data_IF_126177673491
#
_entry.id   IF_126177673491
#
_cell.length_a   1.000
_cell.length_b   1.000
_cell.length_c   1.000
_cell.angle_alpha   90.00
_cell.angle_beta   90.00
_cell.angle_gamma   90.00
#
_symmetry.space_group_name_H-M   'P 1'
#
loop_
_entity.id
_entity.type
_entity.pdbx_description
1 polymer ?
#
# COMPACT_ATOMS: atom_id res chain seq x y z
N UNK A 1 10.49 -63.26 -22.60
CA UNK A 1 11.05 -62.43 -20.99
C UNK A 1 11.74 -61.32 -21.57
N UNK A 2 11.03 -60.21 -21.74
CA UNK A 2 11.47 -58.64 -21.62
C UNK A 2 11.76 -58.06 -20.46
N UNK A 3 13.15 -57.87 -19.96
CA UNK A 3 13.05 -57.27 -18.42
C UNK A 3 13.03 -55.90 -18.68
N UNK A 4 11.94 -55.01 -18.03
CA UNK A 4 11.66 -53.69 -17.99
C UNK A 4 12.40 -53.62 -16.76
N UNK A 5 14.13 -52.74 -16.64
CA UNK A 5 14.44 -52.18 -15.55
C UNK A 5 13.90 -50.80 -15.09
N UNK A 6 13.16 -50.43 -14.40
CA UNK A 6 12.56 -49.50 -13.39
C UNK A 6 14.06 -48.64 -13.25
N UNK A 7 14.19 -47.52 -13.66
CA UNK A 7 14.87 -46.26 -13.12
C UNK A 7 14.21 -45.49 -12.49
N UNK A 8 14.42 -45.28 -10.65
CA UNK A 8 14.28 -44.60 -9.78
C UNK A 8 14.70 -43.70 -10.05
N UNK A 9 14.21 -41.97 -10.57
CA UNK A 9 14.55 -41.20 -10.23
C UNK A 9 14.61 -40.68 -8.31
N UNK A 10 15.75 -40.71 -8.24
CA UNK A 10 16.07 -40.03 -6.75
C UNK A 10 16.07 -38.75 -6.54
N UNK A 11 15.26 -37.57 -7.07
CA UNK A 11 15.25 -36.54 -6.83
C UNK A 11 15.70 -36.07 -5.46
N UNK A 12 17.08 -35.54 -5.30
CA UNK A 12 17.34 -34.38 -4.49
C UNK A 12 16.44 -33.40 -3.86
N UNK A 13 15.48 -33.63 -3.41
CA UNK A 13 14.78 -32.08 -2.74
C UNK A 13 15.66 -31.57 -2.05
N UNK A 14 16.61 -30.78 -2.84
CA UNK A 14 17.57 -29.83 -1.72
C UNK A 14 15.82 -28.66 -1.29
N UNK A 15 15.78 -28.69 -0.42
CA UNK A 15 14.77 -27.50 0.45
C UNK A 15 15.89 -26.40 0.60
N UNK A 16 15.49 -25.69 -0.66
CA UNK A 16 15.93 -24.26 0.26
C UNK A 16 15.48 -23.71 1.41
N UNK A 17 16.32 -23.65 2.37
CA UNK A 17 15.88 -23.19 3.60
C UNK A 17 16.19 -21.66 3.63
N UNK A 18 14.62 -21.24 3.21
CA UNK A 18 14.08 -20.17 3.23
C UNK A 18 14.71 -18.92 4.59
N UNK A 19 15.28 -18.14 4.59
CA UNK A 19 15.69 -17.31 5.55
C UNK A 19 15.21 -16.78 6.48
N UNK A 20 14.35 -16.64 7.04
CA UNK A 20 13.53 -16.17 8.09
C UNK A 20 13.94 -14.62 8.56
N UNK A 21 13.16 -13.81 8.16
CA UNK A 21 13.51 -12.30 8.29
C UNK A 21 13.33 -11.72 10.08
N UNK A 22 12.75 -12.45 10.70
CA UNK A 22 12.65 -12.44 11.68
C UNK A 22 12.03 -13.62 12.95
N UNK A 23 13.05 -14.51 12.70
CA UNK A 23 13.08 -15.40 13.19
C UNK A 23 11.50 -16.43 12.93
N UNK A 24 11.03 -16.75 12.03
CA UNK A 24 9.88 -17.55 12.32
C UNK A 24 10.17 -18.64 11.90
N UNK A 25 9.06 -19.44 12.32
CA UNK A 25 9.20 -21.37 11.84
C UNK A 25 8.75 -21.34 10.67
N UNK A 26 9.43 -22.35 9.67
CA UNK A 26 9.03 -22.67 8.07
C UNK A 26 7.80 -23.86 8.73
N UNK A 27 7.13 -24.34 9.20
CA UNK A 27 6.14 -24.97 10.23
C UNK A 27 4.97 -24.34 9.67
N UNK A 28 3.57 -24.97 9.35
CA UNK A 28 2.08 -24.74 9.14
C UNK A 28 1.61 -24.08 10.63
N UNK A 29 1.43 -22.82 10.62
CA UNK A 29 0.83 -21.99 11.72
C UNK A 29 -0.46 -21.61 12.01
N UNK A 30 -1.61 -22.30 12.64
CA UNK A 30 -2.82 -22.70 13.14
C UNK A 30 -3.29 -21.20 13.70
N UNK A 31 -2.89 -20.03 13.29
CA UNK A 31 -3.41 -18.73 13.79
C UNK A 31 -4.56 -18.63 14.75
N UNK A 32 -5.50 -19.39 14.15
CA UNK A 32 -7.16 -19.75 15.21
C UNK A 32 -6.72 -19.56 16.20
N UNK A 33 -5.82 -20.67 16.52
CA UNK A 33 -5.35 -21.14 18.13
C UNK A 33 -4.70 -20.21 18.77
N UNK A 34 -4.05 -19.06 17.93
CA UNK A 34 -3.21 -18.06 19.08
C UNK A 34 -3.81 -16.57 19.68
N UNK A 35 -3.02 -16.33 20.58
CA UNK A 35 -4.43 -15.16 20.85
C UNK A 35 -4.11 -14.21 20.12
N UNK A 36 -5.44 -13.63 19.98
CA UNK A 36 -5.80 -12.14 19.07
C UNK A 36 -5.29 -10.98 19.58
N UNK A 37 -3.99 -10.77 19.13
CA UNK A 37 -3.13 -9.76 19.68
C UNK A 37 -2.85 -8.08 18.85
N UNK A 38 -3.11 -7.10 19.97
CA UNK A 38 -3.65 -6.08 18.94
C UNK A 38 -2.02 -5.44 18.46
N UNK A 39 -1.71 -5.35 17.36
CA UNK A 39 -0.41 -4.76 16.81
C UNK A 39 0.09 -3.04 17.70
N UNK A 40 1.01 -3.25 17.94
CA UNK A 40 1.79 -1.84 18.94
C UNK A 40 1.46 -2.01 20.12
N UNK A 41 0.55 -3.01 20.86
CA UNK A 41 0.39 -3.31 22.73
C UNK A 41 1.69 -3.89 22.90
N UNK A 42 1.39 -3.88 24.10
CA UNK A 42 2.76 -4.44 24.94
C UNK A 42 2.90 -5.81 24.76
N UNK A 43 2.43 -7.07 24.37
CA UNK A 43 2.20 -8.16 23.92
C UNK A 43 2.92 -8.44 22.71
N UNK A 44 2.57 -7.40 21.43
CA UNK A 44 3.19 -7.72 20.29
C UNK A 44 4.31 -7.25 19.86
N UNK A 45 4.90 -8.48 20.85
CA UNK A 45 6.88 -9.10 20.79
C UNK A 45 7.26 -10.15 20.35
N UNK A 46 7.94 -9.94 19.34
CA UNK A 46 8.75 -11.34 18.79
C UNK A 46 8.27 -12.23 19.42
N UNK A 47 9.06 -12.25 20.75
CA UNK A 47 9.41 -13.02 21.79
C UNK A 47 8.12 -13.69 23.01
N UNK A 48 7.01 -13.02 22.62
CA UNK A 48 6.03 -13.17 23.25
C UNK A 48 4.30 -13.61 22.37
N UNK A 49 4.44 -13.83 20.79
CA UNK A 49 3.92 -13.78 19.88
C UNK A 49 4.52 -15.18 18.62
N UNK A 50 3.80 -15.19 18.25
CA UNK A 50 4.00 -16.24 16.45
C UNK A 50 4.02 -14.59 15.72
N UNK A 51 4.64 -14.29 14.98
CA UNK A 51 5.19 -13.07 14.37
C UNK A 51 4.32 -13.60 12.71
N UNK A 52 4.30 -14.74 12.62
CA UNK A 52 2.84 -14.91 11.73
C UNK A 52 1.70 -14.95 11.60
N UNK A 53 1.41 -15.32 12.96
CA UNK A 53 -0.08 -15.05 13.35
C UNK A 53 -0.13 -13.72 14.09
N UNK A 54 0.80 -12.63 14.44
CA UNK A 54 0.23 -11.44 14.86
C UNK A 54 1.49 -10.84 14.13
N UNK A 55 1.02 -9.09 13.50
CA UNK A 55 2.03 -8.48 13.16
C UNK A 55 2.89 -7.58 14.50
N UNK A 56 4.20 -7.96 14.14
CA UNK A 56 4.97 -7.51 15.24
C UNK A 56 6.06 -5.91 15.05
N UNK A 57 6.28 -5.77 13.79
CA UNK A 57 7.10 -4.99 13.44
C UNK A 57 6.67 -4.14 12.80
N UNK A 58 5.52 -4.07 11.64
CA UNK A 58 5.24 -2.91 11.24
C UNK A 58 3.53 -2.72 11.96
N UNK A 59 3.40 -2.77 13.17
CA UNK A 59 2.15 -2.80 13.42
C UNK A 59 0.61 -1.68 13.47
N UNK A 60 1.58 -0.36 12.62
CA UNK A 60 0.58 0.68 12.48
C UNK A 60 0.86 0.58 10.91
N UNK A 61 -0.18 0.58 10.86
CA UNK A 61 -0.45 0.07 8.88
C UNK A 61 -1.90 1.26 8.56
N UNK A 62 -0.85 1.52 7.02
CA UNK A 62 -1.76 2.59 6.54
C UNK A 62 -2.16 2.29 5.20
N UNK A 63 -3.60 2.79 5.09
CA UNK A 63 -4.02 1.77 3.70
C UNK A 63 -3.78 3.44 3.09
N UNK A 64 -3.47 3.74 1.91
CA UNK A 64 -2.89 4.83 1.21
C UNK A 64 -3.48 4.84 0.01
N UNK A 65 -4.22 5.84 -0.90
CA UNK A 65 -4.67 6.33 -1.86
C UNK A 65 -4.91 7.72 -2.46
N UNK A 66 -4.84 7.75 -4.04
CA UNK A 66 -4.58 8.57 -4.86
C UNK A 66 -5.62 9.10 -5.02
N UNK A 67 -5.47 10.69 -5.46
CA UNK A 67 -6.66 11.63 -6.48
C UNK A 67 -5.72 11.83 -7.16
N UNK A 68 -5.38 10.97 -8.32
CA UNK A 68 -5.27 11.42 -10.07
C UNK A 68 -5.99 12.18 -10.85
N UNK A 69 -5.76 13.03 -11.26
CA UNK A 69 -6.46 13.09 -12.71
C UNK A 69 -6.18 13.33 -13.62
N UNK A 70 -5.19 12.34 -14.10
CA UNK A 70 -5.15 11.36 -15.51
C UNK A 70 -3.65 10.84 -15.19
N UNK A 71 -3.61 9.63 -16.07
CA UNK A 71 -2.45 8.36 -15.84
C UNK A 71 -1.36 8.42 -16.90
N UNK A 72 -1.32 9.39 -17.65
CA UNK A 72 -0.44 9.60 -18.59
C UNK A 72 -0.01 8.74 -19.31
N UNK A 73 -1.26 7.64 -19.02
CA UNK A 73 -0.95 6.44 -20.23
C UNK A 73 -2.54 6.06 -21.00
N UNK A 74 -2.85 7.40 -20.96
CA UNK A 74 -4.31 7.01 -21.62
C UNK A 74 -4.38 6.63 -23.58
N UNK A 75 -3.51 6.73 -23.82
CA UNK A 75 -3.10 6.43 -25.50
C UNK A 75 -2.87 4.90 -25.56
N UNK A 76 -2.32 4.61 -24.12
CA UNK A 76 -2.36 2.45 -24.19
C UNK A 76 -3.68 1.96 -23.39
N UNK A 77 -4.57 2.83 -23.32
CA UNK A 77 -5.92 2.28 -22.53
C UNK A 77 -5.91 2.59 -20.88
N UNK A 78 -4.85 3.08 -20.52
CA UNK A 78 -4.68 2.98 -18.76
C UNK A 78 -5.35 4.20 -18.68
N UNK A 79 -6.96 4.05 -17.68
CA UNK A 79 -7.77 5.04 -17.33
C UNK A 79 -7.91 4.86 -15.50
N UNK A 80 -8.32 6.32 -15.56
CA UNK A 80 -8.89 6.29 -13.67
C UNK A 80 -10.16 5.47 -13.92
N UNK A 81 -10.67 4.92 -12.89
CA UNK A 81 -11.80 4.55 -12.57
C UNK A 81 -12.65 5.98 -12.49
N UNK A 82 -14.10 5.92 -12.71
CA UNK A 82 -14.98 7.16 -12.11
C UNK A 82 -14.90 6.86 -10.72
N UNK A 83 -15.08 8.30 -10.61
CA UNK A 83 -15.84 8.24 -8.84
C UNK A 83 -15.41 7.36 -7.38
N UNK A 84 -13.90 7.73 -8.13
CA UNK A 84 -13.20 6.77 -7.12
C UNK A 84 -11.61 7.49 -6.69
N UNK A 85 -11.08 6.96 -5.41
CA UNK A 85 -9.48 7.59 -5.60
C UNK A 85 -8.75 5.59 -5.81
N UNK A 86 -7.77 6.41 -6.45
CA UNK A 86 -7.39 4.92 -6.57
C UNK A 86 -6.36 4.56 -5.33
N UNK A 87 -6.17 3.00 -5.38
CA UNK A 87 -5.29 2.37 -4.63
C UNK A 87 -3.80 2.91 -4.68
N UNK A 88 -3.01 3.74 -3.20
CA UNK A 88 -1.81 3.48 -3.62
C UNK A 88 -0.46 2.41 -3.15
N UNK A 89 -1.40 1.99 -1.71
CA UNK A 89 -0.67 0.93 -1.09
C UNK A 89 -1.17 0.75 0.40
N UNK A 90 -0.34 -0.36 0.86
CA UNK A 90 -0.65 -0.77 2.09
C UNK A 90 0.80 -0.77 3.14
N UNK A 91 0.81 -0.22 3.71
CA UNK A 91 2.26 -0.14 4.14
C UNK A 91 2.04 -0.42 6.12
N UNK A 92 3.33 -0.89 5.88
CA UNK A 92 3.49 -1.15 7.70
C UNK A 92 4.69 -0.15 8.31
N UNK A 93 4.28 1.07 8.95
CA UNK A 93 4.64 1.48 9.73
C UNK A 93 4.99 0.77 10.96
N UNK A 94 6.56 1.17 11.55
CA UNK A 94 6.85 1.28 13.01
C UNK A 94 5.79 2.14 13.71
N UNK A 95 5.47 1.32 15.65
CA UNK A 95 4.65 1.80 16.44
C UNK A 95 4.89 3.22 16.35
N UNK A 96 5.98 4.17 16.65
CA UNK A 96 7.07 5.01 16.60
C UNK A 96 6.34 5.99 15.13
N UNK A 97 5.88 6.03 14.31
CA UNK A 97 5.70 6.25 13.29
C UNK A 97 6.45 6.52 12.16
N UNK A 98 8.13 5.85 12.69
CA UNK A 98 9.20 5.80 11.66
C UNK A 98 8.48 4.44 10.18
N UNK A 99 9.43 3.81 9.56
CA UNK A 99 8.63 2.84 8.48
C UNK A 99 10.31 2.55 8.48
N UNK A 100 10.86 1.26 7.76
CA UNK A 100 11.37 0.20 7.26
C UNK A 100 11.16 0.14 5.61
N UNK A 101 12.29 0.01 5.03
CA UNK A 101 11.83 -0.54 3.52
C UNK A 101 12.83 -1.65 2.50
N UNK A 102 12.00 -1.92 1.99
CA UNK A 102 12.59 -3.13 1.21
C UNK A 102 13.51 -3.87 2.04
N UNK A 103 13.04 -4.86 3.13
CA UNK A 103 13.38 -5.77 4.27
C UNK A 103 13.53 -7.36 3.45
N UNK A 104 13.26 -7.23 2.61
CA UNK A 104 13.79 -8.68 2.02
C UNK A 104 14.12 -8.70 0.47
N UNK A 105 15.50 -8.29 -0.02
CA UNK A 105 16.13 -8.24 -1.02
C UNK A 105 15.76 -9.66 -2.02
N UNK A 106 15.50 -10.68 -1.38
CA UNK A 106 15.44 -11.80 -2.08
C UNK A 106 14.23 -11.48 -2.89
N UNK A 107 12.84 -11.40 -2.20
CA UNK A 107 11.72 -10.95 -3.04
C UNK A 107 11.06 -9.60 -3.23
N UNK A 108 12.38 -8.84 -4.17
CA UNK A 108 11.87 -7.79 -4.80
C UNK A 108 11.76 -8.07 -6.18
N UNK A 109 10.74 -6.92 -6.47
CA UNK A 109 10.44 -7.15 -7.59
C UNK A 109 10.12 -5.61 -8.18
N UNK A 110 10.74 -4.74 -8.05
CA UNK A 110 10.61 -3.03 -8.14
C UNK A 110 11.78 -2.93 -9.01
N UNK A 111 11.18 -2.48 -10.39
CA UNK A 111 12.10 -2.38 -11.81
C UNK A 111 13.00 -0.88 -11.23
N UNK A 112 12.35 -0.03 -10.49
CA UNK A 112 12.70 1.23 -10.76
C UNK A 112 12.98 1.80 -9.13
N UNK A 113 13.57 1.19 -8.10
CA UNK A 113 13.59 1.44 -6.43
C UNK A 113 14.03 3.28 -6.21
N UNK A 114 12.62 3.42 -5.30
CA UNK A 114 13.14 4.97 -5.25
C UNK A 114 12.61 4.92 -3.55
N UNK A 115 13.58 5.32 -2.53
CA UNK A 115 14.48 5.60 -2.85
C UNK A 115 15.38 4.32 -2.87
N UNK A 116 16.78 4.21 -3.47
CA UNK A 116 17.02 3.29 -3.81
C UNK A 116 18.13 2.21 -2.90
N UNK A 117 17.82 2.44 -1.76
CA UNK A 117 18.61 2.06 -0.39
C UNK A 117 17.74 1.41 0.25
N UNK A 118 17.96 0.53 1.23
CA UNK A 118 17.31 0.14 2.17
C UNK A 118 16.33 1.08 3.43
N UNK A 119 17.20 1.66 3.60
CA UNK A 119 17.22 3.20 4.61
C UNK A 119 16.47 4.56 3.87
N UNK A 120 16.44 4.45 2.66
CA UNK A 120 16.63 5.55 2.03
C UNK A 120 17.67 7.10 2.52
N UNK A 121 18.83 6.15 3.27
CA UNK A 121 19.93 7.28 2.99
C UNK A 121 20.93 6.80 2.33
N UNK A 122 21.92 7.70 1.81
CA UNK A 122 22.92 7.48 1.01
C UNK A 122 24.02 5.99 1.27
N UNK A 123 23.67 5.75 2.25
CA UNK A 123 24.51 4.68 3.48
C UNK A 123 23.98 3.56 3.52
N UNK A 124 22.73 3.29 3.12
CA UNK A 124 22.02 2.64 3.54
C UNK A 124 22.42 0.86 1.84
N UNK A 125 21.92 -0.30 2.44
CA UNK A 125 22.30 -1.22 1.11
C UNK A 125 21.29 -0.86 0.13
N UNK A 126 22.52 -1.15 -1.50
CA UNK A 126 21.60 -0.92 -2.17
C UNK A 126 20.40 -1.29 -2.63
N UNK A 127 19.13 -1.38 -3.22
CA UNK A 127 18.18 -2.00 -3.86
C UNK A 127 18.58 -1.99 -5.14
N UNK A 128 18.98 -3.09 -5.72
CA UNK A 128 19.18 -2.98 -7.48
C UNK A 128 17.79 -3.09 -8.28
N UNK A 129 17.86 -2.74 -9.43
CA UNK A 129 16.39 -2.66 -9.66
C UNK A 129 16.18 -3.98 -10.56
N UNK A 130 14.94 -3.95 -10.34
CA UNK A 130 14.83 -5.52 -10.83
C UNK A 130 14.34 -6.02 -12.09
N UNK A 131 14.68 -6.66 -13.37
CA UNK A 131 14.96 -7.26 -14.22
C UNK A 131 13.84 -8.26 -14.77
N UNK A 132 13.31 -9.21 -14.18
CA UNK A 132 12.27 -10.46 -14.47
C UNK A 132 11.23 -10.27 -15.02
N UNK A 133 10.41 -10.89 -14.88
CA UNK A 133 8.75 -10.37 -15.36
C UNK A 133 8.27 -9.75 -14.64
N UNK A 134 7.13 -9.37 -15.10
CA UNK A 134 5.94 -8.55 -14.85
C UNK A 134 5.18 -8.87 -13.46
N UNK A 135 5.27 -8.47 -12.41
CA UNK A 135 4.84 -9.03 -11.29
C UNK A 135 3.47 -9.58 -11.43
N UNK A 136 2.32 -8.68 -11.97
CA UNK A 136 1.25 -8.95 -12.19
C UNK A 136 0.99 -10.30 -13.17
N UNK A 137 1.97 -10.79 -13.79
CA UNK A 137 2.38 -12.62 -14.34
C UNK A 137 2.01 -13.83 -13.15
N UNK A 138 2.44 -13.58 -11.90
CA UNK A 138 2.67 -14.22 -11.00
C UNK A 138 1.29 -14.48 -10.56
N UNK A 139 -0.09 -14.26 -10.99
CA UNK A 139 -0.95 -14.29 -10.72
C UNK A 139 -1.58 -15.14 -11.56
N UNK A 140 -1.10 -15.78 -12.56
CA UNK A 140 -1.52 -16.40 -13.68
C UNK A 140 -1.81 -17.92 -13.16
N UNK A 141 -0.25 -18.24 -12.95
CA UNK A 141 -0.36 -19.70 -12.19
C UNK A 141 -1.43 -19.80 -11.53
N UNK A 142 -2.04 -19.20 -10.32
CA UNK A 142 -3.40 -19.14 -9.53
C UNK A 142 -4.46 -19.26 -10.00
N UNK A 143 -4.62 -18.41 -11.69
CA UNK A 143 -5.72 -18.35 -12.29
C UNK A 143 -6.47 -16.70 -11.98
N UNK A 144 -5.94 -16.21 -10.97
CA UNK A 144 -6.40 -14.89 -10.58
C UNK A 144 -6.41 -13.97 -11.49
N UNK A 145 -7.18 -14.08 -12.16
CA UNK A 145 -6.94 -12.84 -13.57
C UNK A 145 -8.32 -12.19 -13.07
N UNK A 146 -9.40 -12.35 -12.32
CA UNK A 146 -10.03 -11.62 -12.01
C UNK A 146 -9.69 -10.20 -10.90
N UNK A 147 -8.68 -11.04 -10.34
CA UNK A 147 -7.56 -9.93 -9.15
C UNK A 147 -6.84 -8.88 -10.03
N UNK A 148 -6.04 -9.35 -11.51
CA UNK A 148 -5.10 -8.53 -12.22
C UNK A 148 -5.90 -7.74 -12.57
N UNK A 149 -7.44 -7.96 -13.26
CA UNK A 149 -8.48 -7.08 -13.95
C UNK A 149 -8.52 -5.87 -12.73
N UNK A 150 -9.01 -5.97 -11.71
CA UNK A 150 -9.47 -5.35 -10.26
C UNK A 150 -8.30 -4.13 -10.48
N UNK A 151 -6.92 -4.94 -10.39
CA UNK A 151 -5.62 -4.08 -10.07
C UNK A 151 -6.10 -3.27 -11.23
N UNK A 152 -5.63 -3.84 -12.35
CA UNK A 152 -5.39 -2.70 -13.69
C UNK A 152 -6.54 -1.54 -13.61
N UNK A 153 -7.69 -1.71 -12.86
CA UNK A 153 -8.79 -0.72 -12.83
C UNK A 153 -8.33 0.47 -11.68
N UNK A 154 -7.88 0.08 -10.79
CA UNK A 154 -8.15 0.56 -9.30
C UNK A 154 -6.65 0.52 -8.47
N UNK A 155 -5.76 0.18 -8.93
CA UNK A 155 -4.25 0.63 -8.38
C UNK A 155 -3.24 0.60 -9.55
N UNK A 156 -3.25 2.38 -9.57
CA UNK A 156 -2.88 3.11 -11.61
C UNK A 156 -1.32 3.36 -11.01
N UNK A 157 -0.60 3.35 -11.50
CA UNK A 157 0.32 3.71 -11.51
C UNK A 157 0.73 5.43 -12.55
N UNK A 158 0.60 6.16 -11.92
CA UNK A 158 0.55 7.71 -12.89
C UNK A 158 2.24 7.93 -14.00
N UNK A 159 2.15 7.74 -15.11
CA UNK A 159 3.26 8.06 -15.59
C UNK A 159 4.00 7.03 -15.58
N UNK A 160 3.58 5.66 -15.34
CA UNK A 160 4.30 4.00 -15.74
C UNK A 160 3.09 3.07 -16.04
N UNK A 161 3.75 1.59 -16.46
CA UNK A 161 2.74 0.92 -16.21
C UNK A 161 2.72 0.29 -14.75
N UNK A 162 1.23 -0.42 -14.51
CA UNK A 162 0.86 0.04 -13.20
C UNK A 162 1.25 -1.15 -12.59
N UNK A 163 2.35 -2.40 -13.28
CA UNK A 163 3.31 -3.40 -12.92
C UNK A 163 3.92 -2.53 -12.27
N UNK A 164 4.77 -2.08 -12.77
CA UNK A 164 6.04 -1.30 -12.04
C UNK A 164 5.81 -0.48 -10.87
N UNK A 165 4.44 -0.43 -10.24
CA UNK A 165 4.08 0.61 -9.05
C UNK A 165 3.78 -0.47 -8.38
N UNK A 166 3.31 -1.96 -8.81
CA UNK A 166 2.79 -2.76 -7.92
C UNK A 166 4.14 -3.59 -7.25
N UNK A 167 4.88 -3.95 -8.36
CA UNK A 167 6.65 -4.14 -7.53
C UNK A 167 6.91 -3.40 -7.03
N UNK A 168 6.72 -2.37 -7.01
CA UNK A 168 7.02 -1.05 -6.03
C UNK A 168 6.87 -1.50 -4.47
N UNK A 169 5.29 -1.47 -4.62
CA UNK A 169 4.92 -1.73 -3.37
C UNK A 169 4.66 -2.55 -2.61
N UNK A 170 5.02 -4.17 -3.47
CA UNK A 170 5.15 -4.97 -2.72
C UNK A 170 6.54 -5.35 -1.98
N UNK A 171 7.71 -4.46 -3.23
CA UNK A 171 8.69 -4.73 -2.41
C UNK A 171 9.50 -3.86 -1.86
N UNK A 172 9.10 -3.18 -1.79
CA UNK A 172 9.61 -1.58 -0.56
C UNK A 172 8.59 -2.02 0.66
N UNK A 173 7.57 -1.84 0.33
CA UNK A 173 6.51 -2.47 1.54
C UNK A 173 6.01 -3.50 2.39
N UNK A 174 5.83 -4.76 1.47
CA UNK A 174 4.88 -6.21 1.74
C UNK A 174 6.26 -6.58 2.23
N UNK A 175 7.72 -6.95 1.75
CA UNK A 175 8.65 -7.43 2.55
C UNK A 175 8.74 -7.30 4.14
N UNK A 176 7.96 -5.88 4.32
CA UNK A 176 8.34 -5.67 5.95
C UNK A 176 7.13 -5.56 6.78
N UNK A 177 6.82 -6.35 6.63
CA UNK A 177 5.18 -7.34 7.48
C UNK A 177 6.47 -8.68 7.70
N UNK A 178 6.13 -8.98 9.20
CA UNK A 178 6.57 -10.29 9.61
C UNK A 178 5.35 -11.40 8.59
N UNK A 179 4.10 -11.39 8.85
CA UNK A 179 3.07 -12.18 8.44
C UNK A 179 2.70 -12.21 7.21
N UNK A 180 3.76 -11.72 6.32
CA UNK A 180 4.19 -11.98 5.10
C UNK A 180 5.22 -12.85 4.54
N UNK A 181 6.50 -12.84 5.84
CA UNK A 181 7.45 -13.43 5.22
C UNK A 181 6.94 -14.75 4.80
N UNK A 182 8.16 -15.75 4.15
CA UNK A 182 8.19 -16.99 3.52
C UNK A 182 7.63 -18.04 4.29
N UNK A 183 8.64 -18.16 5.53
CA UNK A 183 8.39 -18.89 6.66
C UNK A 183 7.04 -19.14 6.87
N UNK A 184 6.24 -18.32 6.84
CA UNK A 184 4.84 -18.36 7.44
C UNK A 184 3.73 -18.75 6.40
N UNK A 185 3.97 -19.28 5.43
CA UNK A 185 3.34 -20.05 4.59
C UNK A 185 3.79 -21.74 4.49
N UNK A 186 4.46 -21.54 5.56
CA UNK A 186 4.88 -22.87 5.90
C UNK A 186 5.69 -24.08 4.48
N UNK A 187 6.13 -25.52 5.01
CA UNK A 187 7.16 -26.57 3.92
C UNK A 187 6.17 -26.20 2.73
N UNK A 188 4.88 -26.39 2.37
CA UNK A 188 4.00 -26.04 1.42
C UNK A 188 3.96 -24.65 0.75
N UNK A 189 4.64 -24.24 0.55
CA UNK A 189 4.96 -22.74 -0.06
C UNK A 189 4.93 -22.95 -1.41
N UNK A 190 3.82 -22.12 -2.11
CA UNK A 190 3.61 -22.40 -3.70
C UNK A 190 4.65 -20.50 -4.20
N UNK A 191 5.08 -21.13 -5.29
CA UNK A 191 6.02 -19.59 -5.46
C UNK A 191 4.92 -18.42 -5.95
N UNK A 192 5.49 -17.26 -5.30
CA UNK A 192 4.38 -15.81 -4.94
C UNK A 192 3.65 -16.03 -4.72
N UNK A 193 2.85 -17.16 -3.67
CA UNK A 193 1.60 -16.74 -3.03
C UNK A 193 1.66 -15.83 -2.03
N UNK A 194 2.49 -15.30 -1.73
CA UNK A 194 2.82 -14.06 -0.68
C UNK A 194 2.51 -12.80 -1.42
N UNK A 195 2.87 -12.92 -2.80
CA UNK A 195 2.77 -11.61 -3.31
C UNK A 195 0.96 -11.46 -3.68
N UNK A 196 0.08 -12.49 -3.96
CA UNK A 196 -1.01 -12.74 -4.22
C UNK A 196 -1.66 -12.33 -2.85
N UNK A 197 -1.45 -13.17 -1.77
CA UNK A 197 -1.79 -12.40 -0.68
C UNK A 197 -1.58 -11.18 0.22
N UNK A 198 -0.54 -10.38 -0.24
CA UNK A 198 -0.57 -9.12 -0.18
C UNK A 198 -1.38 -8.57 -1.20
N UNK A 199 -1.25 -8.78 -2.12
CA UNK A 199 -2.68 -7.64 -3.11
C UNK A 199 -3.97 -8.05 -2.58
N UNK A 200 -4.18 -9.02 -2.18
CA UNK A 200 -5.56 -9.20 -1.76
C UNK A 200 -5.87 -8.36 -0.47
N UNK A 201 -4.70 -8.27 0.38
CA UNK A 201 -5.01 -7.71 1.46
C UNK A 201 -5.13 -6.33 1.72
N UNK A 202 -4.14 -5.83 0.56
CA UNK A 202 -4.02 -4.63 0.24
C UNK A 202 -5.69 -3.78 -0.11
N UNK A 203 -6.33 -4.75 -1.58
CA UNK A 203 -7.59 -4.62 -1.79
C UNK A 203 -8.41 -4.82 -0.36
N UNK A 204 -8.39 -5.59 0.45
CA UNK A 204 -9.43 -5.83 1.63
C UNK A 204 -9.72 -4.69 2.27
N UNK A 205 -8.17 -4.20 2.94
CA UNK A 205 -8.34 -2.71 3.27
C UNK A 205 -9.02 -1.36 2.45
N UNK A 206 -8.18 -1.00 1.08
CA UNK A 206 -8.95 -0.15 0.27
C UNK A 206 -10.23 -0.16 0.38
N UNK A 207 -10.77 -1.39 0.20
CA UNK A 207 -12.37 -1.38 0.05
C UNK A 207 -13.46 -0.73 0.88
N UNK A 208 -12.87 -1.02 2.21
CA UNK A 208 -13.68 -0.24 3.38
C UNK A 208 -13.49 1.41 3.00
N UNK A 209 -12.54 1.56 2.40
CA UNK A 209 -12.21 3.48 2.39
C UNK A 209 -12.96 4.14 1.37
N UNK A 210 -14.00 3.90 1.37
CA UNK A 210 -14.73 4.77 -0.33
C UNK A 210 -14.51 6.56 0.19
N UNK A 211 -13.30 6.55 -0.14
CA UNK A 211 -12.72 8.24 0.45
C UNK A 211 -13.68 9.08 -1.04
N UNK A 212 -13.95 8.99 -1.93
CA UNK A 212 -14.51 9.75 -2.90
C UNK A 212 -16.12 9.71 -2.60
N UNK A 213 -16.85 8.97 -2.56
CA UNK A 213 -18.35 8.98 -1.58
C UNK A 213 -18.28 9.10 -0.02
N UNK A 214 -17.65 9.05 0.49
CA UNK A 214 -17.49 9.97 1.81
C UNK A 214 -17.61 11.21 1.55
N UNK A 215 -16.49 11.98 0.60
CA UNK A 215 -16.61 13.31 0.60
C UNK A 215 -18.08 13.88 -0.88
N UNK A 216 -18.28 13.37 -1.28
CA UNK A 216 -19.39 13.61 -2.17
C UNK A 216 -20.94 13.46 -1.11
N UNK A 217 -21.06 12.55 -0.10
CA UNK A 217 -22.07 12.95 1.13
C UNK A 217 -21.82 14.14 1.48
N UNK A 218 -20.65 14.82 2.07
CA UNK A 218 -20.40 16.38 2.78
C UNK A 218 -20.48 17.37 1.32
N UNK A 219 -20.69 17.26 0.04
CA UNK A 219 -21.04 18.23 -1.00
C UNK A 219 -19.18 18.59 -1.25
N UNK A 220 -18.27 17.57 -1.33
CA UNK A 220 -16.71 18.28 -1.42
C UNK A 220 -16.61 16.89 -2.60
N UNK A 221 -16.62 18.07 -3.48
CA UNK A 221 -17.05 16.91 -5.19
C UNK A 221 -15.51 17.26 -5.96
N UNK A 222 -15.17 16.69 -6.67
CA UNK A 222 -13.97 17.62 -7.77
C UNK A 222 -14.47 18.48 -8.44
N UNK A 223 -13.91 19.70 -8.84
CA UNK A 223 -14.33 20.91 -9.38
C UNK A 223 -13.02 21.62 -9.51
N UNK A 224 -12.90 22.37 -10.97
CA UNK A 224 -12.83 23.12 -11.20
C UNK A 224 -12.54 24.78 -10.99
N UNK A 225 -13.33 25.27 -9.83
CA UNK A 225 -13.36 26.45 -9.51
C UNK A 225 -13.93 26.30 -8.20
N UNK A 226 -13.94 25.52 -7.52
CA UNK A 226 -14.62 25.31 -6.23
C UNK A 226 -13.42 24.83 -5.41
N UNK A 227 -13.43 25.30 -4.03
CA UNK A 227 -12.00 25.24 -3.07
C UNK A 227 -13.03 24.61 -1.72
N UNK A 228 -11.60 24.53 -1.08
CA UNK A 228 -11.99 24.00 0.12
C UNK A 228 -10.76 23.67 1.40
N UNK A 229 -11.33 23.62 2.01
CA UNK A 229 -10.40 23.78 3.57
C UNK A 229 -10.03 22.58 4.37
N UNK A 230 -8.99 22.24 4.54
CA UNK A 230 -8.53 21.36 4.78
C UNK A 230 -9.09 20.52 5.71
N UNK A 231 -9.54 21.61 6.65
CA UNK A 231 -10.70 20.65 8.24
C UNK A 231 -11.78 20.71 7.63
N UNK A 232 -12.65 20.93 6.84
CA UNK A 232 -13.70 19.94 5.78
C UNK A 232 -13.05 18.74 5.35
N UNK A 233 -12.63 18.44 4.48
CA UNK A 233 -12.16 17.40 4.30
C UNK A 233 -11.95 16.42 5.35
N UNK A 234 -11.24 16.45 6.37
CA UNK A 234 -10.24 16.40 7.12
C UNK A 234 -11.53 15.58 8.44
N UNK A 235 -12.61 16.49 8.26
CA UNK A 235 -13.34 16.68 9.24
C UNK A 235 -14.66 15.41 8.80
N UNK A 236 -14.96 15.69 7.29
CA UNK A 236 -15.93 14.68 7.16
C UNK A 236 -14.87 13.26 6.98
N UNK A 237 -13.95 13.14 6.37
CA UNK A 237 -13.29 11.82 6.42
C UNK A 237 -13.30 11.01 7.80
N UNK A 238 -12.76 11.95 8.75
CA UNK A 238 -12.54 11.52 10.18
C UNK A 238 -13.99 11.08 10.78
N UNK A 239 -14.80 11.94 10.74
CA UNK A 239 -16.28 11.51 10.99
C UNK A 239 -16.73 9.95 10.09
N UNK A 240 -16.21 9.54 9.05
CA UNK A 240 -16.58 8.25 8.38
C UNK A 240 -15.59 7.21 8.58
N UNK A 241 -14.25 7.42 9.65
CA UNK A 241 -13.77 6.68 9.37
C UNK A 241 -13.39 6.32 11.17
N UNK A 242 -13.66 7.68 11.86
CA UNK A 242 -13.69 7.40 13.38
C UNK A 242 -12.16 7.61 13.43
N UNK A 243 -11.24 7.74 12.75
CA UNK A 243 -9.98 8.64 13.48
C UNK A 243 -9.38 9.45 12.04
N UNK A 244 -8.48 10.56 12.37
CA UNK A 244 -8.11 11.69 11.45
C UNK A 244 -7.44 11.25 10.60
N UNK A 245 -7.38 11.07 9.19
CA UNK A 245 -6.24 10.76 8.38
C UNK A 245 -5.63 11.54 7.70
N UNK A 246 -4.59 11.19 7.37
CA UNK A 246 -3.85 11.99 6.67
C UNK A 246 -4.31 12.30 5.22
N UNK A 247 -3.71 13.42 4.66
CA UNK A 247 -4.24 13.90 3.36
C UNK A 247 -3.56 14.93 2.76
N UNK A 248 -2.83 14.60 2.16
CA UNK A 248 -1.51 14.80 0.96
C UNK A 248 -2.08 16.16 0.17
N UNK A 249 -1.57 17.13 -0.01
CA UNK A 249 -1.49 17.86 -1.49
C UNK A 249 -0.16 18.33 -2.08
N UNK A 250 -0.48 18.63 -3.24
CA UNK A 250 0.72 18.74 -4.43
C UNK A 250 0.16 19.71 -4.57
N UNK A 251 1.10 20.71 -6.23
CA UNK A 251 1.36 21.32 -6.28
C UNK A 251 1.84 22.95 -6.04
N UNK A 252 1.12 24.13 -6.23
CA UNK A 252 2.06 25.55 -5.53
C UNK A 252 1.98 25.39 -3.93
N UNK A 253 2.60 25.82 -3.39
CA UNK A 253 2.60 26.25 -2.10
C UNK A 253 1.79 27.33 -2.14
N UNK A 254 0.59 27.28 -1.15
CA UNK A 254 -0.24 28.48 -1.11
C UNK A 254 0.10 30.05 -1.06
N UNK A 255 1.13 30.39 -0.32
CA UNK A 255 1.69 31.36 -0.41
C UNK A 255 2.93 31.73 -1.48
N UNK A 256 2.64 31.31 -2.57
CA UNK A 256 3.33 31.54 -3.78
C UNK A 256 2.02 31.79 -4.85
N UNK A 257 0.97 31.19 -4.37
CA UNK A 257 -0.24 31.21 -5.22
C UNK A 257 -0.54 33.17 -5.30
N UNK A 258 -1.15 33.63 -6.17
CA UNK A 258 -1.82 34.94 -6.05
C UNK A 258 -2.59 35.29 -4.97
N UNK A 259 -3.26 34.38 -4.36
CA UNK A 259 -4.54 34.61 -3.73
C UNK A 259 -3.39 34.21 -1.92
N UNK A 260 -2.82 33.87 -2.06
CA UNK A 260 -1.47 33.63 -1.14
C UNK A 260 -0.60 34.86 -0.98
N UNK A 261 -0.51 35.42 -1.97
CA UNK A 261 0.37 36.61 -2.10
C UNK A 261 -0.85 37.77 -1.43
N UNK A 262 -1.58 38.29 -2.04
CA UNK A 262 -2.33 38.98 -2.24
C UNK A 262 -3.27 38.77 -0.46
N UNK A 263 -2.97 37.74 0.29
CA UNK A 263 -3.73 37.52 1.42
C UNK A 263 -2.54 37.84 2.50
N UNK A 264 -1.36 38.32 1.49
CA UNK A 264 -0.21 38.14 2.58
C UNK A 264 0.44 36.87 3.58
N UNK A 265 0.12 35.64 3.20
CA UNK A 265 -0.45 34.36 3.73
C UNK A 265 1.55 33.64 4.26
N UNK A 266 1.63 33.48 5.36
CA UNK A 266 2.65 32.33 5.41
C UNK A 266 2.58 31.01 5.29
N UNK A 267 1.41 30.75 4.68
CA UNK A 267 0.87 29.00 4.80
C UNK A 267 1.61 28.90 3.53
N UNK A 268 2.97 27.76 3.83
CA UNK A 268 3.69 27.03 3.01
C UNK A 268 3.22 25.97 2.82
N UNK A 269 1.94 25.20 2.96
CA UNK A 269 1.20 24.22 2.60
C UNK A 269 0.79 24.12 0.68
N UNK A 270 0.33 23.07 0.46
CA UNK A 270 0.61 22.64 -1.02
C UNK A 270 -0.75 22.48 -0.91
N UNK A 271 -1.57 23.34 -2.19
CA UNK A 271 -2.76 23.70 -2.96
C UNK A 271 -3.79 22.25 -3.45
N UNK A 272 -3.06 21.18 -3.84
CA UNK A 272 -4.02 20.58 -4.91
C UNK A 272 -4.10 19.06 -3.84
N UNK A 273 -5.54 18.32 -3.43
CA UNK A 273 -5.36 17.25 -2.94
C UNK A 273 -5.19 16.38 -3.87
N UNK A 274 -3.78 15.21 -3.29
CA UNK A 274 -3.61 14.25 -4.22
C UNK A 274 -3.62 13.01 -3.81
N UNK A 275 -3.36 12.52 -2.00
CA UNK A 275 -3.45 11.26 -1.46
C UNK A 275 -4.38 11.57 0.26
N UNK A 276 -4.55 10.87 0.05
CA UNK A 276 -5.52 9.88 1.53
C UNK A 276 -4.73 9.14 2.31
N UNK A 277 -4.26 9.02 3.43
CA UNK A 277 -3.59 7.87 4.17
C UNK A 277 -4.52 7.71 5.10
N UNK A 278 -5.31 6.12 5.23
CA UNK A 278 -5.50 6.01 6.62
C UNK A 278 -5.00 5.17 7.63
N UNK A 279 -5.05 5.32 8.89
CA UNK A 279 -4.05 4.25 9.95
C UNK A 279 -4.80 3.71 10.80
N UNK A 280 -4.27 2.55 10.98
CA UNK A 280 -4.70 1.60 11.57
C UNK A 280 -3.88 0.71 12.69
N UNK A 281 -4.15 -0.03 13.65
CA UNK A 281 -3.29 -1.02 13.78
C UNK A 281 -4.43 -2.54 13.74
N UNK A 282 -3.72 -3.49 13.72
CA UNK A 282 -4.58 -4.83 13.69
C UNK A 282 -4.45 -5.89 14.77
N UNK A 283 -5.91 -6.66 14.48
CA UNK A 283 -5.64 -7.72 15.60
C UNK A 283 -5.19 -8.90 14.68
N UNK A 284 -3.94 -9.68 15.20
CA UNK A 284 -3.49 -10.59 14.93
C UNK A 284 -3.07 -10.39 13.34
N UNK A 285 -3.27 -10.88 12.24
CA UNK A 285 -2.54 -10.92 10.99
C UNK A 285 -3.52 -9.90 10.52
N UNK A 286 -2.63 -8.64 9.85
CA UNK A 286 -3.01 -7.93 8.53
C UNK A 286 -3.85 -8.97 7.57
N UNK A 287 -4.00 -9.69 7.24
CA UNK A 287 -4.38 -10.73 5.92
C UNK A 287 -6.13 -11.24 6.60
N UNK A 288 -6.44 -11.16 7.73
CA UNK A 288 -7.24 -11.48 8.62
C UNK A 288 -8.53 -10.17 8.12
N UNK A 289 -7.63 -9.09 8.28
CA UNK A 289 -9.12 -8.20 7.99
C UNK A 289 -9.37 -7.26 9.62
N UNK A 290 -9.28 -7.68 10.86
CA UNK A 290 -9.32 -6.99 12.09
C UNK A 290 -8.32 -5.51 12.03
N UNK A 291 -9.38 -4.27 12.18
CA UNK A 291 -8.18 -3.35 12.24
C UNK A 291 -9.10 -2.36 12.52
N UNK A 292 -8.35 -1.62 14.18
CA UNK A 292 -9.07 -0.44 14.79
C UNK A 292 -7.90 1.17 13.99
N UNK A 293 -9.12 1.88 13.83
CA UNK A 293 -8.61 3.06 13.19
C UNK A 293 -8.00 4.11 14.21
N UNK A 294 -7.06 4.43 13.71
CA UNK A 294 -5.98 5.71 14.78
C UNK A 294 -5.58 6.83 13.82
N UNK A 295 -5.88 7.52 14.62
CA UNK A 295 -4.96 9.12 13.64
C UNK A 295 -3.87 8.98 13.32
N UNK A 296 -3.85 9.72 12.24
CA UNK A 296 -2.45 9.94 11.42
C UNK A 296 -1.78 10.49 12.18
N UNK A 297 -0.28 10.18 12.43
CA UNK A 297 1.00 10.76 12.82
C UNK A 297 1.62 11.73 12.44
N UNK A 298 2.03 12.47 13.11
CA UNK A 298 2.52 14.03 13.12
C UNK A 298 3.47 13.71 11.96
N UNK A 299 3.88 14.90 10.84
CA UNK A 299 2.98 15.72 10.57
C UNK A 299 1.72 14.91 9.70
N UNK A 300 0.44 15.02 10.57
CA UNK A 300 -0.74 14.69 9.40
C UNK A 300 -1.49 15.61 8.48
N UNK A 301 -0.35 15.77 7.97
CA UNK A 301 -0.52 16.48 6.52
C UNK A 301 0.46 17.25 5.68
N UNK A 302 0.60 17.34 4.79
CA UNK A 302 1.36 18.39 3.46
C UNK A 302 0.51 19.98 2.70
N UNK A 303 -1.08 19.66 3.13
CA UNK A 303 -1.96 20.95 2.87
C UNK A 303 -1.24 22.29 3.73
N UNK A 304 -2.39 22.88 2.44
CA UNK A 304 -2.54 24.54 2.99
C UNK A 304 -3.45 24.19 4.07
N UNK A 305 -3.41 25.37 5.14
CA UNK A 305 -4.65 25.30 6.24
C UNK A 305 -5.04 27.08 5.79
N UNK A 306 -5.04 27.67 4.98
CA UNK A 306 -5.64 28.62 4.70
C UNK A 306 -7.08 28.58 4.24
N UNK A 307 -7.89 29.30 4.38
CA UNK A 307 -9.22 28.98 3.83
C UNK A 307 -9.76 29.14 2.50
N UNK A 308 -10.18 28.00 2.05
CA UNK A 308 -10.31 28.30 0.33
C UNK A 308 -8.92 27.98 -0.55
N UNK A 309 -7.78 27.23 0.58
CA UNK A 309 -6.79 26.85 -0.51
C UNK A 309 -6.94 25.71 -0.91
N UNK A 310 -7.57 24.55 -0.68
CA UNK A 310 -7.46 23.60 -1.38
C UNK A 310 -8.06 23.49 -2.82
N UNK A 311 -7.81 23.02 -3.76
CA UNK A 311 -8.23 22.16 -4.92
C UNK A 311 -8.39 21.00 -4.59
N UNK A 312 -9.81 20.42 -5.22
CA UNK A 312 -10.10 18.81 -5.34
C UNK A 312 -10.40 19.31 -7.25
N UNK A 313 -9.70 18.55 -7.59
CA UNK A 313 -9.59 18.89 -9.46
C UNK A 313 -10.52 17.76 -9.96
N UNK A 314 -11.20 18.11 -10.71
CA UNK A 314 -11.92 17.36 -11.93
C UNK A 314 -10.85 16.28 -12.72
N UNK A 315 -11.09 15.14 -12.96
CA UNK A 315 -10.15 14.36 -13.88
C UNK A 315 -9.92 14.80 -15.44
N UNK A 316 -9.14 14.85 -15.68
CA UNK A 316 -8.09 15.29 -17.11
C UNK A 316 -10.02 14.85 -18.16
N UNK A 317 -10.47 15.40 -18.75
CA UNK A 317 -10.84 14.76 -20.30
C UNK A 317 -10.36 13.47 -20.79
N UNK A 318 -10.82 12.30 -21.07
CA UNK A 318 -10.55 11.43 -21.88
C UNK A 318 -9.69 10.65 -21.21
N UNK A 319 -9.61 10.97 -19.73
CA UNK A 319 -8.56 9.92 -18.59
C UNK A 319 -9.26 9.11 -17.69
N UNK A 320 -10.92 8.84 -17.90
CA UNK A 320 -11.70 8.42 -16.96
C UNK A 320 -12.45 7.07 -17.67
N UNK A 321 -12.25 5.98 -17.39
CA UNK A 321 -12.98 4.69 -18.01
C UNK A 321 -14.82 4.92 -18.48
N UNK A 322 -14.76 4.44 -19.28
CA UNK A 322 -16.61 5.12 -20.07
C UNK A 322 -16.31 6.38 -20.57
N UNK A 323 -15.52 7.18 -20.52
CA UNK A 323 -15.62 8.46 -21.14
C UNK A 323 -15.26 8.65 -22.50
#
# INVERSE_FOLDING_TARGET
>A
MVSIKSIVFVGTLVSAVKASLYGESNQNHTCILEPAVLSCSAQATPDQVDSCCTETYGGLLLSTQFWNTYTGLEAQGQKLPPNSFTLHGLWPDLCNGLYDQYCDLTRQYDPAPSPNTTTGLPNGTVVPPYRGPNIGTFLEPFGRYDLLDWMNKYWINQGGPNHDFWGHEFSKHATCYSTFDLPCYGPEYVEHEDVLDFFQTAIKYYKRLPTWEWLNEAKIVPSNSTTYTLSQIQGQLAKKYGAVPYVGCSGPRYNTTAAGIAANSTDSGRTVISEVWYYMHVVGRPQDGNSIPVNATSPNTSCAKAKGALHYYEPTPGSVQGS
#
